data_IF_974655923703
#
_entry.id   IF_974655923703
#
_cell.length_a   1.000
_cell.length_b   1.000
_cell.length_c   1.000
_cell.angle_alpha   90.00
_cell.angle_beta   90.00
_cell.angle_gamma   90.00
#
_symmetry.space_group_name_H-M   'P 1'
#
loop_
_entity.id
_entity.type
_entity.pdbx_description
1 polymer ?
#
# COMPACT_ATOMS: atom_id res chain seq x y z
N UNK A 1 9.88 -48.24 18.68
CA UNK A 1 10.50 -46.93 18.43
C UNK A 1 9.19 -46.16 17.50
N UNK A 2 8.31 -45.55 18.25
CA UNK A 2 7.19 -45.27 17.52
C UNK A 2 7.57 -43.65 16.79
N UNK A 3 7.54 -43.25 16.19
CA UNK A 3 7.63 -42.14 15.41
C UNK A 3 6.65 -41.04 15.40
N UNK A 4 7.10 -40.01 16.38
CA UNK A 4 5.92 -39.00 16.94
C UNK A 4 5.96 -38.06 15.41
N UNK A 5 5.34 -37.75 14.43
CA UNK A 5 4.85 -36.91 13.47
C UNK A 5 4.16 -35.72 14.02
N UNK A 6 4.98 -34.48 14.77
CA UNK A 6 4.61 -33.47 15.02
C UNK A 6 4.02 -32.82 13.83
N UNK A 7 3.08 -32.72 13.63
CA UNK A 7 2.23 -31.62 12.82
C UNK A 7 2.14 -30.42 13.30
N UNK A 8 3.14 -29.72 12.73
CA UNK A 8 3.00 -28.03 13.26
C UNK A 8 1.90 -27.39 13.27
N UNK A 9 1.12 -27.07 13.48
CA UNK A 9 -0.62 -26.41 13.43
C UNK A 9 0.06 -25.09 13.13
N UNK A 10 0.25 -24.70 12.34
CA UNK A 10 -0.08 -23.23 11.93
C UNK A 10 -1.23 -22.63 11.63
N UNK A 11 -1.29 -21.92 12.93
CA UNK A 11 -2.59 -21.57 12.88
C UNK A 11 -2.37 -19.92 11.64
N UNK A 12 -3.21 -20.25 10.94
CA UNK A 12 -3.39 -19.33 9.45
C UNK A 12 -4.34 -18.58 9.61
N UNK A 13 -4.14 -17.47 10.70
CA UNK A 13 -4.97 -15.85 11.14
C UNK A 13 -5.00 -15.33 9.99
N UNK A 14 -5.23 -15.24 9.02
CA UNK A 14 -5.20 -14.34 7.89
C UNK A 14 -6.63 -13.68 7.64
N UNK A 15 -7.08 -12.59 7.47
CA UNK A 15 -7.98 -12.03 7.07
C UNK A 15 -8.75 -11.74 5.97
N UNK A 16 -9.60 -12.15 5.66
CA UNK A 16 -10.40 -12.24 4.23
C UNK A 16 -11.12 -11.00 4.09
N UNK A 17 -10.93 -10.52 3.15
CA UNK A 17 -11.33 -8.86 2.64
C UNK A 17 -12.16 -9.23 1.44
N UNK A 18 -12.87 -8.05 1.05
CA UNK A 18 -13.92 -8.55 -0.21
C UNK A 18 -14.23 -6.75 -1.11
N UNK A 19 -13.96 -6.36 -1.86
CA UNK A 19 -14.91 -5.34 -2.06
C UNK A 19 -15.14 -5.24 -3.90
N UNK A 20 -16.66 -4.46 -4.26
CA UNK A 20 -16.21 -3.49 -5.84
C UNK A 20 -15.45 -2.94 -6.06
N UNK A 21 -14.71 -3.15 -7.62
CA UNK A 21 -14.65 -2.74 -7.95
C UNK A 21 -14.11 -2.39 -9.60
N UNK A 22 -14.44 -1.41 -10.27
CA UNK A 22 -14.76 -1.40 -11.63
C UNK A 22 -15.71 -2.02 -12.08
N UNK A 23 -15.88 -3.35 -12.88
CA UNK A 23 -17.06 -4.37 -13.53
C UNK A 23 -16.63 -5.56 -12.56
N UNK A 24 -15.94 -5.84 -11.30
CA UNK A 24 -15.71 -6.88 -10.66
C UNK A 24 -15.56 -6.57 -8.95
N UNK A 25 -15.39 -7.70 -8.30
CA UNK A 25 -15.17 -8.00 -7.22
C UNK A 25 -13.43 -8.70 -7.00
N UNK A 26 -12.74 -7.45 -5.97
CA UNK A 26 -11.66 -7.54 -5.62
C UNK A 26 -11.40 -8.44 -4.47
N UNK A 27 -10.77 -9.81 -4.58
CA UNK A 27 -11.16 -10.12 -3.34
C UNK A 27 -9.27 -10.75 -2.63
N UNK A 28 -8.97 -10.33 -1.63
CA UNK A 28 -7.57 -10.48 -1.69
C UNK A 28 -7.67 -11.10 0.31
N UNK A 29 -6.63 -12.09 0.78
CA UNK A 29 -6.22 -12.64 2.37
C UNK A 29 -5.27 -11.40 2.55
N UNK A 30 -5.23 -10.75 3.66
CA UNK A 30 -4.28 -10.27 4.56
C UNK A 30 -3.77 -11.25 5.71
N UNK A 31 -2.38 -11.51 5.44
CA UNK A 31 -1.86 -12.58 6.43
C UNK A 31 -1.73 -11.23 7.67
N UNK A 32 -1.68 -11.63 8.88
CA UNK A 32 -2.04 -11.12 10.43
C UNK A 32 0.10 -10.46 10.00
N UNK A 33 0.75 -11.12 9.88
CA UNK A 33 2.47 -10.30 9.94
C UNK A 33 2.42 -9.39 8.59
N UNK A 34 1.51 -9.25 7.57
CA UNK A 34 1.57 -7.57 7.23
C UNK A 34 0.58 -7.02 7.77
N UNK A 35 0.08 -7.12 8.78
CA UNK A 35 -0.93 -6.27 9.53
C UNK A 35 -0.28 -5.28 10.88
N UNK A 36 0.56 -4.27 9.74
CA UNK A 36 1.64 -3.65 10.55
C UNK A 36 0.94 -2.37 11.51
N UNK A 37 1.01 -1.88 12.96
CA UNK A 37 0.45 -1.17 13.64
C UNK A 37 1.24 0.22 12.75
N UNK A 38 1.03 1.35 13.27
CA UNK A 38 1.24 2.55 12.56
C UNK A 38 0.84 3.40 13.78
N UNK A 39 0.96 3.76 15.36
CA UNK A 39 0.80 4.53 16.38
C UNK A 39 1.44 5.35 17.01
N UNK A 40 2.85 5.27 16.63
CA UNK A 40 3.76 6.44 16.50
C UNK A 40 3.72 7.54 16.40
N UNK A 41 4.46 8.59 17.03
CA UNK A 41 4.59 10.26 15.93
C UNK A 41 5.22 9.71 14.72
N UNK A 42 4.83 10.79 13.85
CA UNK A 42 5.09 10.91 11.94
C UNK A 42 6.62 10.92 12.31
N UNK A 43 7.69 10.58 11.70
CA UNK A 43 8.97 10.75 11.77
C UNK A 43 9.30 9.87 10.91
N UNK A 44 10.84 10.07 10.18
CA UNK A 44 11.22 8.73 9.53
C UNK A 44 11.88 7.64 9.95
N UNK A 45 12.27 7.65 11.32
CA UNK A 45 12.42 6.56 11.93
C UNK A 45 11.24 5.34 12.00
N UNK A 46 9.53 6.04 12.48
CA UNK A 46 8.80 5.52 12.48
C UNK A 46 8.19 5.05 11.06
N UNK A 47 8.65 5.73 9.79
CA UNK A 47 8.34 5.18 8.79
C UNK A 47 9.36 4.04 8.19
N UNK A 48 10.51 4.30 8.61
CA UNK A 48 11.32 3.37 7.99
C UNK A 48 11.15 1.68 8.73
N UNK A 49 10.72 2.02 10.13
CA UNK A 49 10.44 0.72 10.89
C UNK A 49 9.26 -0.32 10.68
N UNK A 50 8.34 0.73 10.25
CA UNK A 50 7.06 -0.05 9.50
C UNK A 50 7.36 -0.64 8.12
N UNK A 51 8.40 0.08 6.85
CA UNK A 51 8.56 -0.39 5.96
C UNK A 51 9.42 -1.57 6.21
N UNK A 52 10.60 -2.15 6.85
CA UNK A 52 10.79 -3.20 7.34
C UNK A 52 10.36 -3.86 8.22
N UNK A 53 9.29 -3.61 8.96
CA UNK A 53 8.26 -4.67 9.44
C UNK A 53 7.45 -5.78 8.35
N UNK A 54 6.61 -4.04 7.41
CA UNK A 54 6.02 -5.06 6.33
C UNK A 54 6.46 -5.90 5.21
N UNK A 55 8.09 -5.02 5.03
CA UNK A 55 8.86 -6.17 3.88
C UNK A 55 9.18 -7.01 4.72
N UNK A 56 9.32 -7.73 5.81
CA UNK A 56 9.60 -8.75 6.41
C UNK A 56 8.18 -9.65 6.47
N UNK A 57 7.23 -9.21 6.48
CA UNK A 57 5.50 -9.87 6.50
C UNK A 57 5.12 -10.96 4.93
N UNK A 58 4.47 -11.06 5.04
CA UNK A 58 3.68 -12.19 3.76
C UNK A 58 3.38 -11.35 2.88
N UNK A 59 3.45 -9.78 2.64
CA UNK A 59 2.97 -9.52 1.70
C UNK A 59 2.98 -9.95 0.29
N UNK A 60 3.84 -10.74 -0.42
CA UNK A 60 3.36 -10.82 -1.66
C UNK A 60 2.19 -11.54 -2.33
N UNK A 61 1.56 -11.97 -1.85
CA UNK A 61 0.19 -12.73 -2.17
C UNK A 61 -0.40 -11.61 -2.60
N UNK A 62 -0.98 -10.36 -1.53
CA UNK A 62 -1.25 -9.47 -2.28
C UNK A 62 -1.27 -8.84 -3.22
N UNK A 63 0.23 -8.28 -3.21
CA UNK A 63 0.93 -7.91 -4.51
C UNK A 63 0.32 -8.48 -5.37
N UNK A 64 0.45 -10.21 -5.94
CA UNK A 64 0.27 -10.86 -7.02
C UNK A 64 -1.08 -10.49 -7.33
N UNK A 65 -2.36 -10.59 -6.37
CA UNK A 65 -3.75 -10.77 -6.25
C UNK A 65 -3.84 -9.57 -7.06
N UNK A 66 -3.26 -7.98 -6.95
CA UNK A 66 -3.08 -6.57 -7.52
C UNK A 66 -3.06 -6.88 -8.58
N UNK A 67 -1.66 -7.41 -8.61
CA UNK A 67 -1.16 -7.54 -10.28
C UNK A 67 -2.23 -8.35 -11.23
N UNK A 68 -2.46 -9.27 -10.28
CA UNK A 68 -3.92 -10.36 -11.53
C UNK A 68 -4.96 -9.77 -11.62
N UNK A 69 -5.05 -8.71 -10.54
CA UNK A 69 -6.44 -7.98 -11.21
C UNK A 69 -6.36 -6.95 -12.01
N UNK A 70 -4.84 -6.40 -11.69
CA UNK A 70 -4.43 -5.26 -13.16
C UNK A 70 -4.61 -5.54 -14.17
N UNK A 71 -4.14 -6.85 -14.72
CA UNK A 71 -3.68 -7.55 -15.80
C UNK A 71 -5.03 -7.95 -16.03
N UNK A 72 -5.79 -8.48 -16.04
CA UNK A 72 -7.04 -9.24 -15.87
C UNK A 72 -8.02 -8.28 -16.78
N UNK A 73 -8.11 -6.78 -15.71
CA UNK A 73 -8.96 -6.22 -16.37
C UNK A 73 -8.18 -5.10 -17.29
N UNK A 74 -7.03 -5.13 -17.54
CA UNK A 74 -6.49 -4.27 -18.65
C UNK A 74 -6.32 -2.92 -17.67
N UNK A 75 -6.42 -2.99 -16.33
CA UNK A 75 -6.34 -1.54 -16.01
C UNK A 75 -4.76 -0.23 -15.73
N UNK A 76 -5.28 1.21 -16.22
CA UNK A 76 -4.63 1.81 -16.70
C UNK A 76 -3.61 2.37 -15.21
N UNK A 77 -2.66 3.11 -15.18
CA UNK A 77 -2.33 3.39 -14.15
C UNK A 77 -3.12 4.19 -12.71
N UNK A 78 -3.67 4.91 -13.38
CA UNK A 78 -4.44 5.51 -12.47
C UNK A 78 -5.51 5.24 -12.00
N UNK A 79 -6.37 3.95 -13.12
CA UNK A 79 -7.44 2.79 -12.44
C UNK A 79 -7.08 2.19 -11.20
N UNK A 80 -5.20 1.78 -11.36
CA UNK A 80 -4.61 1.06 -10.84
C UNK A 80 -4.81 1.67 -9.96
N UNK A 81 -4.48 2.89 -9.45
CA UNK A 81 -3.98 3.29 -8.15
C UNK A 81 -5.32 3.70 -7.35
N UNK A 82 -6.31 3.57 -8.08
CA UNK A 82 -7.57 3.72 -7.40
C UNK A 82 -8.03 2.55 -6.70
N UNK A 83 -7.32 1.49 -7.54
CA UNK A 83 -7.31 -0.18 -6.86
C UNK A 83 -6.81 0.32 -5.32
N UNK A 84 -5.31 0.75 -5.40
CA UNK A 84 -4.46 0.22 -4.06
C UNK A 84 -5.48 1.15 -3.55
N UNK A 85 -5.68 2.60 -2.96
CA UNK A 85 -6.66 3.27 -2.49
C UNK A 85 -7.78 2.34 -1.54
N UNK A 86 -8.25 1.99 -2.19
CA UNK A 86 -9.50 0.95 -1.65
C UNK A 86 -8.97 -0.23 -1.07
N UNK A 87 -7.74 -1.02 -1.26
CA UNK A 87 -6.89 -1.95 -0.89
C UNK A 87 -6.80 -1.67 0.34
N UNK A 88 -6.29 -0.20 0.51
CA UNK A 88 -5.15 0.21 1.75
C UNK A 88 -6.40 0.80 2.76
N UNK A 89 -7.75 1.46 2.02
CA UNK A 89 -8.96 1.68 2.96
C UNK A 89 -9.66 0.69 3.75
N UNK A 90 -9.46 -0.59 3.17
CA UNK A 90 -9.68 -2.16 3.78
C UNK A 90 -8.47 -2.43 5.29
N UNK A 91 -7.19 -2.72 4.89
CA UNK A 91 -6.66 -2.82 5.55
C UNK A 91 -6.11 -1.77 6.52
N UNK A 92 -6.15 -0.29 6.44
CA UNK A 92 -6.19 0.55 7.41
C UNK A 92 -7.25 1.76 7.14
N UNK A 93 -8.44 1.92 7.73
CA UNK A 93 -9.39 3.30 6.93
C UNK A 93 -8.79 4.62 7.30
N UNK A 94 -8.87 4.94 6.61
CA UNK A 94 -8.26 6.71 6.59
C UNK A 94 -8.68 7.06 7.66
N UNK A 95 -10.18 7.48 8.40
CA UNK A 95 -10.53 7.84 9.53
C UNK A 95 -9.96 7.75 10.44
N UNK A 96 -9.21 6.23 10.60
CA UNK A 96 -8.99 5.48 11.81
C UNK A 96 -7.55 6.04 12.18
N UNK A 97 -6.69 6.02 11.14
CA UNK A 97 -5.12 5.95 10.97
C UNK A 97 -4.77 6.52 9.60
N UNK A 98 -4.74 8.09 9.58
CA UNK A 98 -4.48 8.44 8.19
C UNK A 98 -2.94 8.19 7.63
N UNK A 99 -2.04 8.36 8.52
CA UNK A 99 -0.19 7.95 8.59
C UNK A 99 -0.62 6.58 7.58
N UNK A 100 -0.65 5.40 8.61
CA UNK A 100 -1.03 4.46 8.30
C UNK A 100 -1.65 3.70 6.72
N UNK A 101 -2.88 4.61 6.69
CA UNK A 101 -3.24 4.35 5.51
C UNK A 101 -2.81 5.02 4.07
N UNK A 102 -1.48 5.77 4.19
CA UNK A 102 -1.26 6.56 3.63
C UNK A 102 -0.14 5.33 3.57
N UNK A 103 0.87 5.20 4.23
CA UNK A 103 1.68 4.24 4.43
C UNK A 103 1.66 2.70 3.50
N UNK A 104 0.31 1.77 3.67
CA UNK A 104 -0.03 1.31 2.69
C UNK A 104 -0.01 1.32 1.32
N UNK A 105 -1.11 2.55 1.48
CA UNK A 105 -0.86 2.92 -0.49
C UNK A 105 0.87 3.43 -0.69
N UNK A 106 1.63 3.94 -0.14
CA UNK A 106 2.75 4.10 -0.81
C UNK A 106 3.54 2.52 -1.05
N UNK A 107 3.29 1.75 -0.37
CA UNK A 107 4.17 0.35 0.06
C UNK A 107 3.83 -0.09 -0.86
N UNK A 108 2.37 -0.88 -0.90
CA UNK A 108 1.74 -1.46 -2.56
C UNK A 108 1.82 -1.19 -3.61
N UNK A 109 1.19 0.12 -3.83
CA UNK A 109 2.00 0.56 -5.25
C UNK A 109 3.96 0.79 -5.52
N UNK A 110 4.62 0.60 -4.19
CA UNK A 110 5.93 0.73 -4.70
C UNK A 110 6.09 -0.87 -4.93
N UNK A 111 6.24 -2.03 -4.18
CA UNK A 111 6.06 -3.20 -4.39
C UNK A 111 5.38 -3.87 -5.67
N UNK A 112 4.32 -2.98 -6.55
CA UNK A 112 4.07 -3.13 -7.46
C UNK A 112 4.79 -2.42 -9.10
N UNK A 113 5.80 -2.05 -8.57
CA UNK A 113 6.74 -1.64 -9.50
C UNK A 113 6.55 -0.40 -9.94
N UNK A 114 6.27 0.75 -9.41
CA UNK A 114 5.90 2.13 -9.58
C UNK A 114 6.99 3.33 -8.37
N UNK A 115 7.69 3.62 -8.74
CA UNK A 115 8.20 4.77 -8.34
C UNK A 115 7.63 5.46 -7.59
N UNK A 116 7.61 5.18 -6.21
CA UNK A 116 6.56 6.09 -5.20
C UNK A 116 7.05 6.46 -4.02
N UNK A 117 7.69 7.72 -3.65
CA UNK A 117 8.53 7.89 -2.47
C UNK A 117 7.84 9.27 -1.77
N UNK A 118 8.26 9.03 -0.77
CA UNK A 118 7.50 9.98 0.51
C UNK A 118 8.63 11.00 1.08
N UNK A 119 7.76 12.13 1.03
CA UNK A 119 8.10 13.19 2.04
C UNK A 119 8.00 13.52 3.37
N UNK A 120 8.32 13.69 4.40
CA UNK A 120 7.84 14.44 5.82
C UNK A 120 8.14 15.78 6.02
N UNK A 121 7.19 16.52 6.76
CA UNK A 121 7.32 17.98 6.53
C UNK A 121 6.47 18.51 7.67
N UNK A 122 6.37 19.18 8.58
CA UNK A 122 5.12 19.92 9.51
C UNK A 122 4.24 18.62 9.90
N UNK A 123 4.67 17.45 10.31
CA UNK A 123 3.53 16.30 10.23
C UNK A 123 3.12 15.70 9.65
N UNK A 124 3.18 16.04 7.96
CA UNK A 124 2.70 15.72 6.89
C UNK A 124 3.53 14.59 6.54
N UNK A 125 2.97 13.84 5.88
CA UNK A 125 3.07 12.85 5.27
C UNK A 125 2.41 12.65 3.83
N UNK A 126 3.58 13.24 2.96
CA UNK A 126 3.21 14.01 1.12
C UNK A 126 3.67 12.05 0.45
N UNK A 127 3.08 11.99 -0.32
CA UNK A 127 2.94 11.03 -0.86
C UNK A 127 2.94 11.14 -2.57
N UNK A 128 4.08 10.90 -3.38
CA UNK A 128 4.40 11.22 -4.43
C UNK A 128 4.69 9.93 -5.45
N UNK A 129 3.89 10.08 -6.62
CA UNK A 129 4.70 8.48 -7.67
C UNK A 129 5.39 9.73 -8.58
N UNK A 130 6.49 8.84 -9.39
CA UNK A 130 6.59 9.00 -10.47
C UNK A 130 5.65 9.27 -11.74
N UNK A 131 5.50 10.11 -12.36
CA UNK A 131 4.50 10.44 -13.79
C UNK A 131 4.87 11.44 -14.50
N UNK A 132 5.29 10.76 -15.64
CA UNK A 132 5.49 12.20 -17.08
C UNK A 132 4.39 13.05 -17.36
N UNK A 133 3.20 12.89 -17.22
CA UNK A 133 1.75 13.50 -17.75
C UNK A 133 1.48 14.78 -16.97
N UNK A 134 0.86 15.64 -17.84
CA UNK A 134 0.85 17.01 -17.16
C UNK A 134 -0.68 17.63 -16.54
N UNK A 135 -0.39 16.95 -15.54
CA UNK A 135 -1.91 16.96 -14.53
C UNK A 135 -1.62 18.91 -13.80
N UNK A 136 -2.72 19.76 -13.99
CA UNK A 136 -2.49 20.80 -14.11
C UNK A 136 -2.91 20.92 -12.24
N UNK A 137 -2.93 21.94 -11.61
CA UNK A 137 -2.82 22.14 -9.78
C UNK A 137 -2.51 21.44 -9.29
N UNK A 138 -1.69 20.23 -9.75
CA UNK A 138 -1.18 18.89 -8.58
C UNK A 138 0.33 19.20 -8.52
N UNK A 139 0.81 19.81 -7.15
CA UNK A 139 2.04 19.99 -6.85
C UNK A 139 3.16 18.52 -7.08
N UNK A 140 4.24 18.99 -8.01
CA UNK A 140 4.87 18.01 -8.05
C UNK A 140 6.76 18.62 -7.73
N UNK A 141 7.72 17.68 -7.64
CA UNK A 141 8.84 17.85 -7.76
C UNK A 141 9.39 17.09 -8.27
N UNK A 142 10.97 17.90 -9.42
CA UNK A 142 11.75 17.01 -9.93
C UNK A 142 12.74 16.54 -9.83
N UNK A 143 13.36 15.46 -9.64
CA UNK A 143 14.38 14.25 -9.52
C UNK A 143 15.15 13.64 -10.57
N UNK A 144 16.90 14.31 -10.76
CA UNK A 144 17.36 13.09 -11.39
C UNK A 144 16.81 13.07 -13.12
N UNK A 145 15.88 14.36 -13.37
CA UNK A 145 15.18 14.64 -14.54
C UNK A 145 13.81 14.09 -14.63
N UNK A 146 13.43 13.20 -13.76
CA UNK A 146 11.91 12.81 -13.51
C UNK A 146 10.98 13.36 -12.74
N UNK A 147 9.18 13.82 -13.02
CA UNK A 147 8.57 14.36 -12.69
C UNK A 147 8.18 13.21 -11.22
N UNK A 148 7.86 14.00 -10.34
CA UNK A 148 7.00 13.19 -8.76
C UNK A 148 6.09 14.26 -8.38
N UNK A 149 4.81 13.27 -8.70
CA UNK A 149 3.46 13.88 -8.43
C UNK A 149 2.88 13.84 -7.28
N UNK A 150 2.15 14.71 -6.51
CA UNK A 150 2.01 14.59 -5.45
C UNK A 150 0.34 13.64 -5.43
N UNK A 151 0.16 12.62 -5.02
CA UNK A 151 -0.97 11.54 -4.85
C UNK A 151 -2.06 12.21 -3.72
N UNK A 152 -1.27 13.10 -2.60
CA UNK A 152 -2.50 13.09 -1.12
C UNK A 152 -2.55 14.36 -1.18
N UNK A 153 -2.37 15.38 -2.14
CA UNK A 153 -2.28 17.04 -2.14
C UNK A 153 -3.77 17.33 -1.87
N UNK A 154 -4.81 16.83 -1.76
CA UNK A 154 -6.37 16.64 -1.67
C UNK A 154 -5.99 16.49 -0.26
N UNK A 155 -5.83 15.66 0.40
CA UNK A 155 -6.32 14.94 1.76
C UNK A 155 -5.50 16.51 3.10
N UNK A 156 -5.09 17.92 2.48
CA UNK A 156 -4.78 19.11 3.24
C UNK A 156 -5.34 19.66 2.90
N UNK A 157 -6.44 20.36 2.01
CA UNK A 157 -7.15 21.07 2.04
C UNK A 157 -8.60 21.25 2.54
#
# INVERSE_FOLDING_TARGET
MILLLLVSYQHVGAQNFSFEFYDGTFNFELDKSSNIPFDNELSQQSVESFYQEISQSKYKPLISRLLEYKDKHELNDWIYYQLIRKTAQQISPKAENYHRYTLYKWFLLSKSGYDARLGIGKDRLIFYVRNEENVNDIPFFMEDGHKYMCLNYHDYG
#
